data_IF_817292432641
#
_entry.id   IF_817292432641
#
_cell.length_a   1.000
_cell.length_b   1.000
_cell.length_c   1.000
_cell.angle_alpha   90.00
_cell.angle_beta   90.00
_cell.angle_gamma   90.00
#
_symmetry.space_group_name_H-M   'P 1'
#
loop_
_entity.id
_entity.type
_entity.pdbx_description
1 polymer ?
#
# COMPACT_ATOMS: atom_id res chain seq x y z
N UNK A 1 -10.91 -16.52 -21.33
CA UNK A 1 -11.47 -16.49 -20.00
C UNK A 1 -10.31 -16.40 -19.49
N UNK A 2 -10.69 -15.95 -17.62
CA UNK A 2 -9.48 -15.59 -16.70
C UNK A 2 -8.25 -17.39 -16.22
N UNK A 3 -7.78 -16.85 -15.77
CA UNK A 3 -7.06 -18.17 -15.71
C UNK A 3 -7.20 -19.06 -14.76
N UNK A 4 -7.57 -20.43 -14.46
CA UNK A 4 -8.01 -21.64 -13.85
C UNK A 4 -7.22 -20.89 -11.94
N UNK A 5 -6.51 -20.61 -11.78
CA UNK A 5 -5.78 -20.05 -10.75
C UNK A 5 -6.39 -18.85 -10.13
N UNK A 6 -6.71 -17.62 -11.44
CA UNK A 6 -7.48 -16.57 -10.93
C UNK A 6 -9.01 -16.64 -10.69
N UNK A 7 -9.35 -18.18 -11.33
CA UNK A 7 -11.12 -18.58 -11.00
C UNK A 7 -11.21 -18.91 -9.64
N UNK A 8 -10.42 -19.46 -8.72
CA UNK A 8 -10.38 -20.04 -7.51
C UNK A 8 -10.02 -19.11 -6.46
N UNK A 9 -9.18 -17.57 -7.07
CA UNK A 9 -9.26 -16.88 -6.06
C UNK A 9 -10.26 -16.16 -5.12
N UNK A 10 -10.15 -16.04 -4.05
CA UNK A 10 -11.19 -14.90 -2.93
C UNK A 10 -10.43 -13.85 -3.09
N UNK A 11 -11.53 -12.94 -4.05
CA UNK A 11 -11.35 -11.85 -3.53
C UNK A 11 -10.60 -11.02 -2.08
N UNK A 12 -9.82 -10.29 -2.02
CA UNK A 12 -9.78 -9.82 -0.87
C UNK A 12 -10.97 -8.35 -0.03
N UNK A 13 -11.17 -8.57 1.11
CA UNK A 13 -11.73 -8.34 1.38
C UNK A 13 -11.79 -7.29 2.54
N UNK A 14 -11.71 -5.77 2.01
CA UNK A 14 -11.05 -4.33 2.49
C UNK A 14 -12.10 -4.66 4.03
N UNK A 15 -11.71 -3.82 4.80
CA UNK A 15 -12.22 -3.12 5.98
C UNK A 15 -13.41 -2.20 5.51
N UNK A 16 -14.52 -3.17 6.77
CA UNK A 16 -15.39 -1.73 6.13
C UNK A 16 -15.71 -0.11 6.40
N UNK A 17 -15.80 0.94 5.34
CA UNK A 17 -15.97 1.65 5.63
C UNK A 17 -16.86 3.09 6.84
N UNK A 18 -16.59 3.84 7.19
CA UNK A 18 -17.21 3.93 8.65
C UNK A 18 -18.59 5.02 7.64
N UNK A 19 -18.76 5.33 6.56
CA UNK A 19 -19.43 5.81 6.00
C UNK A 19 -20.24 4.62 5.50
N UNK A 20 -20.26 3.52 5.26
CA UNK A 20 -21.02 2.28 4.80
C UNK A 20 -21.36 1.93 6.18
N UNK A 21 -20.98 1.71 7.18
CA UNK A 21 -21.72 1.36 8.45
C UNK A 21 -22.66 2.32 8.70
N UNK A 22 -22.26 3.51 8.66
CA UNK A 22 -23.28 4.93 8.92
C UNK A 22 -24.82 4.69 8.35
N UNK A 23 -24.54 4.43 7.32
CA UNK A 23 -25.06 4.13 6.06
C UNK A 23 -26.45 3.15 6.82
N UNK A 24 -25.42 1.98 6.66
CA UNK A 24 -26.62 1.01 7.21
C UNK A 24 -27.48 1.04 8.71
N UNK A 25 -26.37 1.58 9.49
CA UNK A 25 -26.53 1.44 11.10
C UNK A 25 -28.17 2.78 11.66
N UNK A 26 -27.61 3.68 11.07
CA UNK A 26 -28.42 5.14 10.84
C UNK A 26 -27.65 5.48 11.96
N UNK A 27 -26.03 5.58 12.31
CA UNK A 27 -25.46 5.66 13.21
C UNK A 27 -24.34 7.37 12.45
N UNK A 28 -24.39 7.98 13.62
CA UNK A 28 -22.77 9.19 13.00
C UNK A 28 -22.23 9.24 13.65
N UNK A 29 -22.12 8.37 14.83
CA UNK A 29 -21.05 8.21 16.00
C UNK A 29 -20.12 7.17 15.89
N UNK A 30 -18.98 7.11 15.00
CA UNK A 30 -18.54 6.02 15.17
C UNK A 30 -16.89 5.80 15.14
N UNK A 31 -16.40 4.75 16.14
CA UNK A 31 -15.04 4.58 16.76
C UNK A 31 -14.38 3.55 15.89
N UNK A 32 -13.59 3.32 14.47
CA UNK A 32 -13.50 2.81 14.16
C UNK A 32 -11.94 2.36 14.19
N UNK A 33 -11.94 0.71 14.59
CA UNK A 33 -11.00 0.01 15.17
C UNK A 33 -10.33 -0.55 14.23
N UNK A 34 -11.29 -1.35 13.11
CA UNK A 34 -10.75 -1.81 12.11
C UNK A 34 -9.56 -0.89 10.82
N UNK A 35 -8.52 -1.75 10.23
CA UNK A 35 -7.63 -0.91 9.79
C UNK A 35 -6.89 -0.51 10.67
N UNK A 36 -5.20 -0.41 9.50
CA UNK A 36 -3.76 0.33 10.55
C UNK A 36 -4.10 1.80 9.80
N UNK A 37 -5.21 1.96 10.39
CA UNK A 37 -4.93 4.21 10.58
C UNK A 37 -4.69 4.98 11.26
N UNK A 38 -3.53 5.75 11.29
CA UNK A 38 -3.44 6.58 12.32
C UNK A 38 -4.21 7.65 12.67
N UNK A 39 -5.22 7.65 14.11
CA UNK A 39 -6.13 8.37 14.57
C UNK A 39 -5.55 9.45 14.56
N UNK A 40 -4.41 9.83 14.86
CA UNK A 40 -4.32 11.34 14.81
C UNK A 40 -3.82 12.16 13.64
N UNK A 41 -4.27 11.61 12.48
CA UNK A 41 -4.19 11.72 11.17
C UNK A 41 -2.47 12.14 10.67
N UNK A 42 -2.46 13.41 9.45
CA UNK A 42 -1.28 13.39 9.04
C UNK A 42 -0.78 14.53 10.46
N UNK A 43 0.67 14.95 10.41
CA UNK A 43 1.17 16.02 10.48
C UNK A 43 1.03 17.40 10.22
N UNK A 44 0.75 18.52 10.72
CA UNK A 44 1.09 19.79 10.25
C UNK A 44 2.14 20.01 8.97
N UNK A 45 3.09 19.39 9.07
CA UNK A 45 4.39 19.25 8.34
C UNK A 45 3.97 18.66 7.03
N UNK A 46 3.12 17.60 6.74
CA UNK A 46 3.09 16.78 5.83
C UNK A 46 1.76 17.97 5.25
N UNK A 47 0.37 18.03 6.13
CA UNK A 47 -0.43 18.95 5.40
C UNK A 47 0.03 19.87 4.26
N UNK A 48 1.56 21.03 4.86
CA UNK A 48 1.57 21.62 4.56
C UNK A 48 2.73 21.61 3.13
N UNK A 49 3.41 19.95 3.44
CA UNK A 49 4.12 19.91 2.09
C UNK A 49 2.71 19.24 0.76
N UNK A 50 1.96 18.82 0.96
CA UNK A 50 0.70 18.43 0.12
C UNK A 50 0.10 19.38 -0.16
N UNK A 51 -0.11 20.54 0.15
CA UNK A 51 -0.67 21.80 -0.06
C UNK A 51 0.00 22.64 -1.25
N UNK A 52 2.04 22.74 -1.11
CA UNK A 52 2.97 23.10 -1.81
C UNK A 52 2.77 21.76 -3.12
N UNK A 53 2.81 20.79 -2.93
CA UNK A 53 2.92 19.59 -3.80
C UNK A 53 1.43 19.83 -5.00
N UNK A 54 0.69 19.72 -4.65
CA UNK A 54 -1.25 20.03 -5.06
C UNK A 54 -0.81 20.92 -6.07
N UNK A 55 -0.24 21.94 -6.65
CA UNK A 55 0.42 23.05 -7.49
C UNK A 55 1.19 22.70 -8.43
N UNK A 56 1.87 21.21 -8.63
CA UNK A 56 2.47 20.60 -9.53
C UNK A 56 1.89 19.40 -9.65
N UNK A 57 0.52 19.29 -9.50
CA UNK A 57 0.03 17.58 -9.46
C UNK A 57 -0.39 17.63 -11.23
N UNK A 58 -0.39 18.75 -12.14
CA UNK A 58 -0.18 18.38 -13.79
C UNK A 58 1.38 17.81 -14.13
N UNK A 59 2.10 17.77 -13.49
CA UNK A 59 3.49 16.95 -14.17
C UNK A 59 3.56 15.77 -13.20
N UNK A 60 3.67 14.73 -14.37
CA UNK A 60 4.41 13.51 -13.87
C UNK A 60 5.70 13.23 -12.49
N UNK A 61 5.32 12.89 -11.36
CA UNK A 61 6.82 12.79 -10.57
C UNK A 61 8.32 11.94 -11.38
N UNK A 62 9.00 12.03 -10.74
CA UNK A 62 10.15 11.12 -11.17
C UNK A 62 9.67 9.96 -10.62
N UNK A 63 9.64 9.03 -12.04
CA UNK A 63 9.25 7.49 -11.88
C UNK A 63 10.36 6.79 -10.92
N UNK A 64 11.44 6.74 -10.91
CA UNK A 64 12.88 6.36 -10.07
C UNK A 64 12.73 6.93 -8.60
N UNK A 65 12.00 7.97 -8.48
CA UNK A 65 11.85 8.34 -6.90
C UNK A 65 13.18 8.24 -6.25
N UNK A 66 14.23 9.47 -7.10
CA UNK A 66 15.65 9.83 -6.60
C UNK A 66 15.61 10.19 -5.52
N UNK A 67 14.98 11.31 -5.29
CA UNK A 67 15.19 12.11 -3.78
C UNK A 67 14.95 10.94 -2.83
N UNK A 68 13.62 10.68 -3.17
CA UNK A 68 12.57 9.82 -1.97
C UNK A 68 13.98 8.40 -1.42
N UNK A 69 14.68 8.16 -2.43
CA UNK A 69 15.19 6.53 -2.46
C UNK A 69 16.58 7.33 -1.49
N UNK A 70 17.13 8.29 -1.70
CA UNK A 70 18.29 9.01 -1.15
C UNK A 70 18.21 9.12 0.56
N UNK A 71 17.12 9.69 0.53
CA UNK A 71 16.54 9.76 2.13
C UNK A 71 16.35 8.23 2.60
N UNK A 72 15.98 7.62 1.92
CA UNK A 72 15.44 6.18 2.82
C UNK A 72 16.78 5.85 2.82
N UNK A 73 17.96 5.99 1.93
CA UNK A 73 19.14 5.24 2.06
C UNK A 73 20.37 5.54 2.76
N UNK A 74 20.24 7.04 3.43
CA UNK A 74 21.19 7.70 4.34
C UNK A 74 20.02 7.06 5.74
N UNK A 75 19.10 7.58 5.60
CA UNK A 75 17.82 6.97 7.15
C UNK A 75 18.09 5.42 7.78
N UNK A 76 18.46 4.49 6.49
CA UNK A 76 18.56 2.97 6.93
C UNK A 76 19.95 2.14 6.76
N UNK A 77 20.66 2.83 6.43
CA UNK A 77 22.38 2.80 6.16
C UNK A 77 22.39 1.80 4.67
N UNK A 78 21.65 2.20 3.97
CA UNK A 78 21.81 0.76 3.11
C UNK A 78 22.15 1.57 1.54
N UNK A 79 22.62 1.01 0.82
CA UNK A 79 22.76 1.66 -0.78
C UNK A 79 21.81 2.19 -1.19
N UNK A 80 21.33 2.82 -2.04
CA UNK A 80 20.53 3.50 -2.82
C UNK A 80 19.95 2.18 -4.16
N UNK A 81 20.40 1.22 -4.12
CA UNK A 81 20.20 0.36 -5.41
C UNK A 81 19.31 -0.92 -4.59
N UNK A 82 19.33 -1.22 -3.19
CA UNK A 82 18.81 -2.16 -2.49
C UNK A 82 17.51 -1.51 -1.95
N UNK A 83 17.08 -0.29 -2.66
CA UNK A 83 15.73 0.30 -2.76
C UNK A 83 14.74 0.45 -3.73
N UNK A 84 13.46 -0.61 -3.66
CA UNK A 84 12.72 -0.44 -4.43
C UNK A 84 11.42 0.21 -4.01
N UNK A 85 10.22 0.96 -4.75
CA UNK A 85 9.42 1.71 -4.56
C UNK A 85 8.40 1.10 -5.09
N UNK A 86 7.12 1.67 -4.37
CA UNK A 86 5.89 0.91 -4.87
C UNK A 86 4.80 1.49 -4.17
N UNK A 87 3.64 1.25 -4.77
CA UNK A 87 2.39 2.26 -4.63
C UNK A 87 1.91 1.48 -3.43
N UNK A 88 2.35 0.76 -2.22
CA UNK A 88 2.31 0.15 -0.82
C UNK A 88 2.78 -0.86 -0.85
N UNK A 89 2.71 -1.58 0.15
CA UNK A 89 3.37 -3.38 0.89
C UNK A 89 2.66 -4.08 -0.51
N UNK A 90 1.27 -3.91 -1.15
CA UNK A 90 0.49 -4.77 -1.81
C UNK A 90 1.02 -4.96 -3.11
N UNK A 91 1.43 -3.61 -3.65
CA UNK A 91 2.55 -3.56 -5.15
C UNK A 91 3.74 -3.79 -5.07
N UNK A 92 4.74 -3.90 -3.67
CA UNK A 92 5.85 -4.19 -3.31
C UNK A 92 5.71 -6.45 -3.70
N UNK A 93 4.93 -6.65 -2.61
CA UNK A 93 4.38 -8.24 -2.73
C UNK A 93 4.49 -8.64 -4.45
N UNK A 94 3.23 -7.96 -4.99
CA UNK A 94 3.33 -8.39 -6.30
C UNK A 94 4.59 -8.51 -7.35
N UNK A 95 5.34 -7.36 -6.85
CA UNK A 95 6.29 -6.91 -7.95
C UNK A 95 7.40 -8.22 -7.52
N UNK A 96 7.60 -8.64 -6.63
CA UNK A 96 8.54 -9.71 -5.59
C UNK A 96 7.84 -10.85 -6.21
N UNK A 97 6.41 -11.59 -6.22
CA UNK A 97 6.01 -12.25 -6.52
C UNK A 97 6.17 -12.69 -8.32
N UNK A 98 6.34 -11.43 -8.89
CA UNK A 98 6.04 -11.08 -10.19
C UNK A 98 7.72 -11.99 -10.59
N UNK A 99 8.78 -11.18 -9.77
CA UNK A 99 10.38 -11.17 -10.30
C UNK A 99 10.38 -12.86 -9.95
N UNK A 100 10.61 -13.28 -9.38
CA UNK A 100 10.98 -14.52 -8.35
C UNK A 100 10.23 -15.87 -8.51
N UNK A 101 8.35 -15.51 -8.55
CA UNK A 101 8.26 -17.02 -8.89
C UNK A 101 7.89 -17.20 -10.10
N UNK A 102 7.53 -18.69 -10.35
CA UNK A 102 7.04 -19.47 -11.38
C UNK A 102 6.50 -20.96 -10.95
N UNK A 103 6.56 -21.66 -12.08
CA UNK A 103 5.61 -22.71 -11.66
C UNK A 103 6.57 -23.92 -10.88
N UNK A 104 7.89 -23.82 -10.90
CA UNK A 104 8.38 -24.42 -10.19
C UNK A 104 9.33 -23.99 -8.65
N UNK A 105 9.04 -23.05 -8.36
CA UNK A 105 8.89 -21.79 -7.37
C UNK A 105 7.98 -21.99 -6.44
N UNK A 106 8.24 -21.90 -4.80
CA UNK A 106 7.01 -21.69 -3.92
C UNK A 106 7.30 -20.67 -2.68
N UNK A 107 6.47 -19.60 -2.32
CA UNK A 107 6.41 -18.54 -1.76
C UNK A 107 6.07 -19.54 -0.02
N UNK A 108 6.77 -19.20 1.00
CA UNK A 108 6.61 -19.47 2.32
C UNK A 108 6.19 -18.24 2.98
N UNK A 109 5.02 -18.33 3.49
CA UNK A 109 4.53 -16.50 4.05
C UNK A 109 3.75 -17.12 5.78
N UNK A 110 3.50 -16.15 6.53
CA UNK A 110 2.60 -16.40 7.71
C UNK A 110 1.63 -16.67 7.85
N UNK A 111 0.69 -17.89 8.44
CA UNK A 111 -0.80 -18.17 8.04
C UNK A 111 -1.76 -17.02 8.29
N UNK A 112 -0.75 -15.99 9.84
CA UNK A 112 -1.36 -14.71 9.76
C UNK A 112 -1.49 -13.43 8.94
N UNK A 113 -0.76 -13.84 7.44
CA UNK A 113 -0.23 -13.12 6.99
C UNK A 113 -1.40 -12.85 6.22
N UNK A 114 -1.69 -11.22 5.92
CA UNK A 114 -2.86 -10.95 4.56
C UNK A 114 -2.88 -11.69 3.38
N UNK A 115 -3.89 -12.36 2.83
CA UNK A 115 -4.30 -13.20 1.65
C UNK A 115 -4.47 -11.84 0.51
N UNK A 116 -3.21 -11.48 0.42
CA UNK A 116 -2.49 -10.36 -1.02
C UNK A 116 -1.78 -11.21 -2.18
N UNK A 117 -1.89 -12.21 -2.17
CA UNK A 117 -1.62 -13.16 -3.46
C UNK A 117 -2.57 -14.26 -3.78
#
# INVERSE_FOLDING_TARGET
MARPAIQSMQAYQTGKPIEEAQRELGITDFVKLASNENPRGPSPQVLAALANAAQEVNRYPDGNGFYLKQILAERHGVDVGCITLGAGSNDILELIASAYLDSDTSAVYSQCARSLI
#
